data_IF_678397537453
#
_entry.id   IF_678397537453
#
_cell.length_a   1.000
_cell.length_b   1.000
_cell.length_c   1.000
_cell.angle_alpha   90.00
_cell.angle_beta   90.00
_cell.angle_gamma   90.00
#
_symmetry.space_group_name_H-M   'P 1'
#
loop_
_entity.id
_entity.type
_entity.pdbx_description
1 polymer ?
#
# COMPACT_ATOMS: atom_id res chain seq x y z
N UNK A 1 9.45 -33.40 -20.21
CA UNK A 1 10.10 -32.22 -20.42
C UNK A 1 8.96 -30.92 -20.24
N UNK A 2 9.26 -30.80 -19.03
CA UNK A 2 8.21 -29.41 -18.34
C UNK A 2 9.17 -28.21 -18.85
N UNK A 3 8.19 -27.72 -19.67
CA UNK A 3 8.73 -26.29 -20.29
C UNK A 3 8.05 -25.26 -19.10
N UNK A 4 9.05 -24.56 -18.32
CA UNK A 4 8.76 -23.53 -17.26
C UNK A 4 8.49 -22.40 -18.01
N UNK A 5 7.82 -21.65 -17.88
CA UNK A 5 7.56 -20.71 -18.15
C UNK A 5 8.10 -19.32 -17.88
N UNK A 6 8.58 -18.18 -18.14
CA UNK A 6 9.47 -17.48 -17.51
C UNK A 6 8.81 -16.49 -16.60
N UNK A 7 9.07 -16.59 -15.33
CA UNK A 7 8.30 -15.03 -14.31
C UNK A 7 8.71 -14.27 -15.22
N UNK A 8 7.43 -13.34 -15.33
CA UNK A 8 7.60 -12.01 -15.42
C UNK A 8 7.79 -11.47 -14.67
N UNK A 9 8.87 -11.17 -14.30
CA UNK A 9 9.24 -9.95 -13.03
C UNK A 9 9.56 -8.19 -13.81
N UNK A 10 8.00 -8.62 -13.89
CA UNK A 10 8.15 -6.52 -14.28
C UNK A 10 8.77 -5.80 -12.70
N UNK A 11 9.95 -6.39 -12.43
CA UNK A 11 10.80 -5.27 -11.84
C UNK A 11 10.75 -4.01 -11.36
N UNK A 12 10.01 -3.13 -11.28
CA UNK A 12 10.32 -1.70 -11.79
C UNK A 12 11.00 -0.94 -10.18
N UNK A 13 11.54 -1.51 -9.19
CA UNK A 13 12.73 -1.52 -8.03
C UNK A 13 13.33 -0.48 -8.50
N UNK A 14 14.23 -0.59 -9.72
CA UNK A 14 15.50 -0.33 -10.44
C UNK A 14 14.90 1.26 -10.55
N UNK A 15 13.68 1.88 -10.58
CA UNK A 15 13.71 2.95 -10.99
C UNK A 15 12.62 3.99 -9.73
N UNK A 16 11.64 3.02 -8.93
CA UNK A 16 11.44 3.54 -7.84
C UNK A 16 11.82 3.96 -6.57
N UNK A 17 12.83 3.15 -6.43
CA UNK A 17 14.23 2.78 -5.16
C UNK A 17 14.73 4.34 -5.61
N UNK A 18 15.61 4.53 -6.28
CA UNK A 18 16.19 5.85 -6.50
C UNK A 18 15.46 7.09 -6.38
N UNK A 19 14.52 7.01 -7.05
CA UNK A 19 13.10 8.06 -6.57
C UNK A 19 12.66 8.53 -5.20
N UNK A 20 12.41 7.45 -4.44
CA UNK A 20 11.85 7.25 -3.35
C UNK A 20 13.19 8.14 -2.23
N UNK A 21 14.18 7.58 -2.60
CA UNK A 21 15.46 7.81 -1.60
C UNK A 21 16.28 9.32 -2.00
N UNK A 22 15.84 10.21 -3.20
CA UNK A 22 16.15 11.05 -3.71
C UNK A 22 14.70 12.09 -2.60
N UNK A 23 13.64 11.89 -3.03
CA UNK A 23 12.64 12.37 -2.18
C UNK A 23 12.56 12.55 -0.86
N UNK A 24 12.96 11.08 -0.54
CA UNK A 24 13.49 11.48 1.23
C UNK A 24 14.52 11.81 2.04
N UNK A 25 15.65 12.31 1.01
CA UNK A 25 16.55 12.87 1.07
C UNK A 25 16.20 14.50 1.63
N UNK A 26 15.40 14.69 0.49
CA UNK A 26 15.08 16.26 0.29
C UNK A 26 14.00 16.50 1.36
N UNK A 27 12.75 15.59 1.73
CA UNK A 27 12.21 15.56 2.97
C UNK A 27 12.56 15.95 4.23
N UNK A 28 13.80 14.87 4.77
CA UNK A 28 14.34 14.97 5.62
C UNK A 28 15.03 16.25 6.16
N UNK A 29 15.73 16.86 5.04
CA UNK A 29 16.14 18.41 5.22
C UNK A 29 15.10 19.67 5.69
N UNK A 30 13.97 18.98 5.32
CA UNK A 30 12.96 20.23 5.61
C UNK A 30 12.34 19.80 6.50
N UNK A 31 11.85 18.87 6.88
CA UNK A 31 11.34 18.39 7.67
C UNK A 31 11.91 17.11 8.45
N UNK A 32 12.35 17.09 9.57
CA UNK A 32 13.31 16.12 9.84
C UNK A 32 12.57 15.11 11.18
N UNK A 33 11.76 15.88 11.74
CA UNK A 33 11.46 15.24 12.81
C UNK A 33 9.61 14.61 12.27
N UNK A 34 9.44 14.46 10.35
CA UNK A 34 8.26 13.91 9.91
C UNK A 34 8.75 13.25 9.49
N UNK A 35 7.57 11.45 9.44
CA UNK A 35 7.94 10.68 8.66
C UNK A 35 7.50 11.05 7.23
N UNK A 36 8.17 10.68 6.36
CA UNK A 36 8.26 10.22 5.01
C UNK A 36 6.78 9.54 4.09
N UNK A 37 6.19 9.63 4.10
CA UNK A 37 4.28 9.00 3.94
C UNK A 37 4.73 8.62 1.84
N UNK A 38 4.41 7.56 1.57
CA UNK A 38 4.17 7.48 0.57
C UNK A 38 2.91 6.30 0.23
N UNK A 39 2.16 7.36 -1.00
CA UNK A 39 0.55 6.53 -1.37
C UNK A 39 0.99 5.66 -2.68
N UNK A 40 0.78 4.10 -2.31
CA UNK A 40 0.70 3.51 -3.81
C UNK A 40 -1.00 2.98 -3.61
N UNK A 41 -1.33 3.22 -5.13
CA UNK A 41 -2.59 3.43 -5.62
C UNK A 41 -2.12 2.44 -6.64
N UNK A 42 -3.63 1.76 -7.02
CA UNK A 42 -3.31 1.13 -8.40
C UNK A 42 -4.94 0.41 -8.41
N UNK A 43 -5.15 -0.69 -9.42
CA UNK A 43 -6.27 -1.46 -9.79
C UNK A 43 -6.26 -2.56 -8.69
N UNK A 44 -7.58 -3.44 -8.42
CA UNK A 44 -7.01 -4.32 -7.66
C UNK A 44 -6.41 -6.11 -8.70
N UNK A 45 -5.75 -7.01 -7.58
CA UNK A 45 -5.13 -7.53 -8.74
C UNK A 45 -3.31 -6.71 -9.57
N UNK A 46 -3.37 -5.82 -9.34
CA UNK A 46 -2.03 -5.18 -10.56
C UNK A 46 -0.81 -5.29 -9.22
N UNK A 47 -0.96 -6.27 -8.53
CA UNK A 47 0.44 -6.80 -7.48
C UNK A 47 1.11 -6.11 -6.65
N UNK A 48 0.12 -4.85 -6.11
CA UNK A 48 0.73 -4.02 -5.17
C UNK A 48 1.68 -4.24 -3.96
N UNK A 49 0.86 -5.41 -3.39
CA UNK A 49 1.47 -5.88 -2.12
C UNK A 49 2.69 -6.67 -2.61
N UNK A 50 3.05 -7.15 -3.56
CA UNK A 50 4.27 -7.71 -4.21
C UNK A 50 4.99 -6.73 -4.41
N UNK A 51 4.40 -5.32 -5.11
CA UNK A 51 5.55 -3.68 -5.17
C UNK A 51 5.96 -3.68 -3.64
N UNK A 52 4.95 -3.54 -2.65
CA UNK A 52 5.02 -2.82 -1.54
C UNK A 52 6.28 -3.91 -0.62
N UNK A 53 6.23 -5.27 -0.78
CA UNK A 53 6.85 -6.11 0.11
C UNK A 53 8.65 -6.29 -0.45
N UNK A 54 8.12 -5.59 -1.79
CA UNK A 54 10.12 -5.55 -2.63
C UNK A 54 10.47 -4.13 -1.95
N UNK A 55 9.57 -3.16 -2.23
CA UNK A 55 10.16 -1.81 -1.59
C UNK A 55 10.83 -2.28 0.24
N UNK A 56 9.50 -2.71 0.84
CA UNK A 56 9.67 -2.77 2.29
C UNK A 56 10.92 -3.42 2.71
N UNK A 57 10.98 -4.48 1.92
CA UNK A 57 12.76 -5.42 2.04
C UNK A 57 14.11 -4.47 2.00
N UNK A 58 13.96 -3.77 0.59
CA UNK A 58 14.70 -3.15 -0.08
C UNK A 58 15.42 -1.75 0.69
N UNK A 59 14.16 -0.92 0.95
CA UNK A 59 14.35 0.11 2.26
C UNK A 59 14.87 -0.12 3.44
N UNK A 60 14.41 -1.26 4.20
CA UNK A 60 15.16 -1.81 5.43
C UNK A 60 16.12 -2.87 5.20
N UNK A 61 16.13 -3.93 4.96
CA UNK A 61 17.78 -4.28 4.45
C UNK A 61 18.98 -3.76 4.20
N UNK A 62 18.49 -3.32 3.09
CA UNK A 62 19.49 -2.56 2.24
C UNK A 62 19.97 -1.29 2.55
N UNK A 63 18.98 -0.23 2.84
CA UNK A 63 19.30 0.95 3.08
C UNK A 63 19.21 1.28 4.41
N UNK A 64 18.79 0.43 5.42
CA UNK A 64 18.67 0.71 7.24
C UNK A 64 17.68 1.57 7.40
N UNK A 65 16.60 1.71 6.82
CA UNK A 65 15.65 2.65 6.42
C UNK A 65 14.16 1.98 7.69
N UNK A 66 14.06 2.65 8.88
CA UNK A 66 12.83 2.48 9.58
C UNK A 66 11.25 2.01 8.98
N UNK A 67 10.52 1.64 8.53
CA UNK A 67 9.60 1.79 7.10
C UNK A 67 8.24 0.93 7.53
N UNK A 68 7.45 1.53 7.73
CA UNK A 68 6.22 1.14 8.11
C UNK A 68 5.17 0.96 6.70
N UNK A 69 4.39 -0.59 6.45
CA UNK A 69 3.27 -0.57 5.56
C UNK A 69 2.45 -0.31 6.28
N UNK A 70 1.07 0.34 5.58
CA UNK A 70 -0.07 0.15 6.15
C UNK A 70 -1.21 0.42 4.76
N UNK A 71 -1.82 -0.70 4.73
CA UNK A 71 -2.81 -0.96 3.94
C UNK A 71 -4.32 -0.18 4.64
N UNK A 72 -5.02 0.12 3.44
CA UNK A 72 -6.41 0.67 3.89
C UNK A 72 -7.15 -0.19 4.08
N UNK A 73 -7.01 -1.74 3.60
CA UNK A 73 -7.81 -2.62 4.46
C UNK A 73 -8.00 -2.86 5.50
N UNK A 74 -6.52 -2.58 6.34
CA UNK A 74 -6.12 -2.73 7.88
C UNK A 74 -7.02 -2.01 8.41
N UNK A 75 -7.58 -0.64 8.03
CA UNK A 75 -8.69 0.34 8.69
C UNK A 75 -9.70 -0.19 8.31
N UNK A 76 -10.21 -1.14 7.79
CA UNK A 76 -12.12 -1.54 7.71
C UNK A 76 -12.57 -1.85 9.03
N UNK A 77 -13.21 -0.84 9.22
CA UNK A 77 -14.74 -0.90 10.23
C UNK A 77 -14.67 -2.95 10.89
N UNK A 78 -14.81 -2.84 11.98
CA UNK A 78 -14.96 -3.97 12.50
C UNK A 78 -16.68 -3.93 12.29
N UNK A 79 -16.55 -5.76 12.26
CA UNK A 79 -17.98 -6.27 11.71
C UNK A 79 -19.36 -6.04 12.51
N UNK A 80 -19.15 -5.38 13.65
CA UNK A 80 -20.49 -4.41 14.22
C UNK A 80 -20.32 -3.74 13.58
N UNK A 81 -19.66 -2.53 13.75
CA UNK A 81 -19.26 -1.37 13.36
C UNK A 81 -19.71 -1.47 11.61
N UNK A 82 -19.12 -1.90 10.61
CA UNK A 82 -20.11 -2.62 9.51
C UNK A 82 -21.42 -2.62 9.59
N UNK A 83 -22.10 -3.55 10.09
CA UNK A 83 -23.10 -4.17 10.54
C UNK A 83 -24.64 -2.74 11.07
N UNK A 84 -23.52 -1.66 11.58
CA UNK A 84 -24.66 -0.66 12.34
C UNK A 84 -24.16 0.09 10.86
N UNK A 85 -23.44 0.55 10.10
CA UNK A 85 -23.12 1.78 9.29
C UNK A 85 -24.22 1.38 7.78
N UNK A 86 -24.38 0.18 7.46
CA UNK A 86 -25.32 -0.69 6.81
C UNK A 86 -26.59 -0.46 7.47
N UNK A 87 -27.09 -0.57 8.66
CA UNK A 87 -28.56 -0.26 8.72
C UNK A 87 -29.06 1.36 8.78
N UNK A 88 -27.94 2.22 9.45
CA UNK A 88 -27.59 3.10 9.07
C UNK A 88 -28.19 3.99 7.75
N UNK A 89 -27.74 3.45 6.52
CA UNK A 89 -27.90 3.37 5.59
C UNK A 89 -28.52 2.26 4.18
N UNK A 90 -29.60 2.28 4.97
CA UNK A 90 -30.58 0.89 4.56
C UNK A 90 -30.75 1.05 2.78
N UNK A 91 -30.84 2.35 2.33
CA UNK A 91 -31.08 2.57 0.96
C UNK A 91 -30.09 2.52 -0.06
N UNK A 92 -28.29 2.47 0.47
CA UNK A 92 -26.94 2.50 -0.16
C UNK A 92 -26.69 1.41 0.10
N UNK A 93 -26.93 0.37 -1.20
CA UNK A 93 -26.08 -0.45 -0.76
C UNK A 93 -24.95 -0.79 -0.74
N UNK A 94 -24.19 0.39 -1.47
CA UNK A 94 -22.85 0.57 -1.39
C UNK A 94 -22.05 0.16 -0.23
N UNK A 95 -22.61 0.69 0.81
CA UNK A 95 -22.06 0.30 1.93
C UNK A 95 -22.53 -0.60 2.93
N UNK A 96 -23.39 -1.40 2.47
CA UNK A 96 -23.73 -2.63 2.71
C UNK A 96 -22.50 -3.31 3.66
N UNK A 97 -21.52 -3.34 2.58
CA UNK A 97 -20.58 -4.47 2.73
C UNK A 97 -19.22 -3.86 2.79
N UNK A 98 -17.96 -4.37 3.46
CA UNK A 98 -16.89 -3.54 3.44
C UNK A 98 -16.06 -3.18 2.17
N UNK A 99 -15.25 -2.49 0.82
CA UNK A 99 -15.09 -1.87 -0.25
C UNK A 99 -15.50 -0.79 -0.37
N UNK A 100 -16.31 0.00 -0.41
CA UNK A 100 -16.81 1.12 -1.18
C UNK A 100 -15.89 2.15 0.05
N UNK A 101 -16.01 3.19 0.07
CA UNK A 101 -15.96 4.22 1.27
C UNK A 101 -17.65 4.44 1.49
N UNK A 102 -17.05 4.43 3.05
CA UNK A 102 -18.34 4.70 3.71
C UNK A 102 -18.79 5.59 4.49
N UNK A 103 -18.08 7.15 3.98
CA UNK A 103 -19.39 8.08 3.79
C UNK A 103 -19.10 9.38 3.03
#
# INVERSE_FOLDING_TARGET
>A
MTSSSPAIVDDKAPHIIPFILSHLSTHQKKYPETPFIIGLNGIQGAGKTTLVNILYDVLTKEHGLETLVLSIDDLYLTRADQEKLARENEGNKLVRFRGEPGR
#
